data_IF_218122430572
#
_entry.id   IF_218122430572
#
_cell.length_a   1.000
_cell.length_b   1.000
_cell.length_c   1.000
_cell.angle_alpha   90.00
_cell.angle_beta   90.00
_cell.angle_gamma   90.00
#
_symmetry.space_group_name_H-M   'P 1'
#
loop_
_entity.id
_entity.type
_entity.pdbx_description
1 polymer ?
#
# COMPACT_ATOMS: atom_id res chain seq x y z
N UNK A 1 -0.80 -26.22 -17.99
CA UNK A 1 -0.65 -25.43 -19.42
C UNK A 1 -1.58 -26.03 -20.34
N UNK A 2 -2.67 -25.35 -20.83
CA UNK A 2 -3.20 -26.48 -22.08
C UNK A 2 -3.60 -25.21 -23.11
N UNK A 3 -2.76 -25.97 -24.56
CA UNK A 3 -3.41 -24.99 -25.75
C UNK A 3 -4.36 -26.37 -26.75
N UNK A 4 -4.28 -27.60 -26.40
CA UNK A 4 -4.88 -28.31 -27.13
C UNK A 4 -6.42 -28.75 -26.52
N UNK A 5 -6.95 -28.11 -26.25
CA UNK A 5 -8.56 -28.11 -25.96
C UNK A 5 -9.25 -29.09 -26.28
N UNK A 6 -9.85 -30.46 -25.98
CA UNK A 6 -11.25 -31.40 -26.19
C UNK A 6 -12.24 -30.53 -26.52
N UNK A 7 -12.71 -29.47 -26.13
CA UNK A 7 -13.98 -28.78 -25.77
C UNK A 7 -13.88 -27.56 -26.19
N UNK A 8 -12.88 -26.90 -25.84
CA UNK A 8 -12.97 -25.19 -25.79
C UNK A 8 -12.30 -25.01 -27.29
N UNK A 9 -12.18 -24.00 -27.75
CA UNK A 9 -11.44 -23.54 -28.94
C UNK A 9 -10.14 -23.56 -28.29
N UNK A 10 -8.91 -24.10 -29.40
CA UNK A 10 -7.07 -24.38 -28.95
C UNK A 10 -7.12 -23.19 -28.50
N UNK A 11 -6.33 -22.82 -28.31
CA UNK A 11 -4.90 -21.79 -27.35
C UNK A 11 -3.39 -22.09 -28.25
N UNK A 12 -2.68 -20.97 -28.11
CA UNK A 12 -1.46 -21.23 -29.00
C UNK A 12 -0.40 -20.50 -27.64
N UNK A 13 0.43 -21.00 -27.13
CA UNK A 13 1.32 -20.17 -26.23
C UNK A 13 1.51 -20.70 -24.43
N UNK A 14 0.21 -21.26 -24.68
CA UNK A 14 -0.25 -21.58 -22.77
C UNK A 14 0.80 -22.63 -22.81
N UNK A 15 0.79 -23.51 -23.48
CA UNK A 15 1.79 -24.88 -23.25
C UNK A 15 3.13 -24.33 -22.83
N UNK A 16 4.09 -24.00 -23.92
CA UNK A 16 5.09 -22.85 -23.87
C UNK A 16 5.33 -22.10 -23.16
N UNK A 17 4.53 -21.44 -22.22
CA UNK A 17 4.22 -20.50 -20.73
C UNK A 17 4.59 -21.36 -19.71
N UNK A 18 3.91 -22.24 -19.71
CA UNK A 18 3.54 -23.07 -18.64
C UNK A 18 5.40 -23.88 -18.32
N UNK A 19 5.49 -24.03 -19.57
CA UNK A 19 6.93 -24.95 -19.44
C UNK A 19 8.34 -23.79 -18.97
N UNK A 20 8.53 -22.90 -20.04
CA UNK A 20 9.49 -21.91 -19.65
C UNK A 20 8.76 -21.34 -17.49
N UNK A 21 7.90 -21.40 -17.15
CA UNK A 21 7.32 -21.39 -16.35
C UNK A 21 7.84 -22.71 -14.94
N UNK A 22 8.07 -23.34 -14.98
CA UNK A 22 8.09 -24.97 -14.29
C UNK A 22 9.77 -24.87 -14.25
N UNK A 23 10.45 -24.63 -15.60
CA UNK A 23 11.80 -24.08 -15.81
C UNK A 23 12.53 -23.28 -14.83
N UNK A 24 11.39 -22.14 -14.39
CA UNK A 24 12.32 -20.77 -13.87
C UNK A 24 11.55 -21.09 -12.54
N UNK A 25 10.47 -22.58 -11.97
CA UNK A 25 10.33 -22.80 -10.53
C UNK A 25 11.56 -23.97 -10.09
N UNK A 26 12.09 -24.62 -10.97
CA UNK A 26 13.30 -25.83 -10.90
C UNK A 26 14.82 -24.38 -10.93
N UNK A 27 15.07 -23.86 -10.81
CA UNK A 27 15.98 -22.77 -11.22
C UNK A 27 16.35 -21.88 -9.83
N UNK A 28 14.70 -22.00 -9.36
CA UNK A 28 14.30 -21.29 -7.72
C UNK A 28 14.69 -22.21 -6.79
N UNK A 29 15.23 -23.67 -7.05
CA UNK A 29 15.13 -24.38 -6.15
C UNK A 29 13.55 -25.12 -5.40
N UNK A 30 12.75 -25.40 -6.45
CA UNK A 30 11.63 -26.05 -5.86
C UNK A 30 11.53 -27.39 -6.03
N UNK A 31 11.59 -27.99 -4.75
CA UNK A 31 12.18 -29.55 -4.69
C UNK A 31 11.03 -30.42 -5.30
N UNK A 32 9.72 -30.18 -5.71
CA UNK A 32 8.84 -30.90 -6.91
C UNK A 32 7.85 -29.83 -7.70
N UNK A 33 8.29 -30.16 -8.81
CA UNK A 33 7.28 -29.32 -9.80
C UNK A 33 6.26 -30.14 -10.96
N UNK A 34 5.22 -30.37 -10.71
CA UNK A 34 4.49 -30.73 -10.86
C UNK A 34 3.43 -30.32 -12.61
N UNK A 35 4.09 -30.93 -13.41
CA UNK A 35 3.96 -30.52 -14.92
C UNK A 35 2.42 -31.31 -15.49
N UNK A 36 1.35 -30.38 -15.48
CA UNK A 36 0.07 -30.64 -16.32
C UNK A 36 -0.33 -30.13 -17.61
N UNK A 37 -0.07 -31.33 -18.78
CA UNK A 37 -0.50 -30.29 -19.88
C UNK A 37 -1.28 -31.00 -20.59
N UNK A 38 -2.12 -30.34 -21.54
CA UNK A 38 -3.28 -30.37 -22.43
C UNK A 38 -4.37 -31.81 -21.84
N UNK A 39 -4.46 -33.19 -22.67
CA UNK A 39 -5.60 -34.06 -21.98
C UNK A 39 -4.93 -34.74 -20.63
N UNK A 40 -3.91 -34.08 -20.10
CA UNK A 40 -3.99 -34.59 -18.58
C UNK A 40 -4.08 -33.70 -17.67
N UNK A 41 -4.50 -32.34 -18.07
CA UNK A 41 -5.47 -31.30 -18.00
C UNK A 41 -6.53 -31.02 -17.63
N UNK A 42 -7.15 -32.54 -17.05
CA UNK A 42 -8.38 -32.80 -17.10
C UNK A 42 -8.92 -32.86 -16.06
N UNK A 43 -10.30 -31.96 -15.71
CA UNK A 43 -10.68 -31.72 -14.87
C UNK A 43 -10.34 -32.77 -13.44
N UNK A 44 -11.06 -33.75 -13.40
CA UNK A 44 -11.13 -35.23 -12.37
C UNK A 44 -9.32 -35.36 -11.96
N UNK A 45 -8.25 -34.89 -12.91
CA UNK A 45 -7.02 -34.97 -12.75
C UNK A 45 -6.65 -33.67 -12.09
N UNK A 46 -7.18 -32.57 -12.07
CA UNK A 46 -6.85 -31.35 -11.38
C UNK A 46 -6.79 -31.36 -10.45
N UNK A 47 -8.78 -31.94 -9.70
CA UNK A 47 -9.09 -31.89 -8.83
C UNK A 47 -8.30 -32.34 -7.93
N UNK A 48 -7.63 -33.91 -8.36
CA UNK A 48 -6.86 -35.07 -7.55
C UNK A 48 -5.39 -34.20 -6.72
N UNK A 49 -5.34 -33.69 -7.74
CA UNK A 49 -3.79 -32.90 -7.71
C UNK A 49 -3.99 -32.12 -6.19
N UNK A 50 -4.96 -31.13 -6.23
CA UNK A 50 -5.58 -29.88 -5.66
C UNK A 50 -6.24 -30.30 -4.15
N UNK A 51 -7.09 -31.49 -4.57
CA UNK A 51 -7.29 -31.81 -3.46
C UNK A 51 -7.21 -32.66 -2.86
N UNK A 52 -6.17 -33.63 -3.59
CA UNK A 52 -5.33 -34.85 -2.68
C UNK A 52 -4.27 -35.28 -2.64
N UNK A 53 -3.09 -34.73 -3.70
CA UNK A 53 -1.98 -34.97 -4.23
C UNK A 53 -0.86 -33.91 -3.49
N UNK A 54 -1.49 -32.80 -3.78
CA UNK A 54 -0.23 -31.75 -2.98
C UNK A 54 -0.55 -31.41 -1.52
N UNK A 55 -1.80 -31.59 -0.97
CA UNK A 55 -1.72 -31.32 0.81
C UNK A 55 -1.33 -32.35 1.48
N UNK A 56 -0.78 -33.56 0.90
CA UNK A 56 -0.35 -34.62 1.69
C UNK A 56 0.90 -34.36 0.73
N UNK A 57 1.77 -33.44 0.79
CA UNK A 57 3.34 -33.43 0.43
C UNK A 57 3.67 -32.79 0.71
N UNK A 58 2.77 -31.65 1.05
CA UNK A 58 3.16 -29.99 1.63
C UNK A 58 2.88 -30.07 3.19
N UNK A 59 3.96 -29.89 3.78
CA UNK A 59 4.04 -29.37 4.95
C UNK A 59 3.73 -27.72 5.79
N UNK A 60 3.64 -27.62 7.20
CA UNK A 60 3.71 -26.18 7.45
C UNK A 60 4.48 -25.23 7.48
N UNK A 61 6.41 -25.26 7.42
CA UNK A 61 7.08 -24.79 6.68
C UNK A 61 7.10 -24.19 4.87
N UNK A 62 6.50 -25.05 4.14
CA UNK A 62 6.62 -25.40 3.05
C UNK A 62 6.17 -24.20 2.18
N UNK A 63 6.26 -23.79 0.70
CA UNK A 63 5.45 -23.21 -0.07
C UNK A 63 5.00 -23.52 -1.34
N UNK A 64 4.05 -23.63 -1.47
CA UNK A 64 3.07 -23.70 -2.92
C UNK A 64 2.76 -22.98 -4.25
N UNK A 65 3.84 -23.13 -4.84
CA UNK A 65 3.14 -22.44 -6.47
C UNK A 65 2.44 -22.97 -7.21
N UNK A 66 1.24 -22.25 -7.37
CA UNK A 66 0.08 -22.98 -8.77
C UNK A 66 0.26 -21.84 -9.83
N UNK A 67 1.00 -22.41 -10.83
CA UNK A 67 0.69 -21.80 -12.18
C UNK A 67 -0.58 -22.31 -13.12
N UNK A 68 -1.08 -21.65 -13.73
CA UNK A 68 -2.14 -21.48 -14.34
C UNK A 68 -1.70 -20.84 -16.03
N UNK A 69 -2.29 -21.20 -17.19
CA UNK A 69 -2.11 -20.77 -18.56
C UNK A 69 -3.59 -21.61 -19.54
N UNK A 70 -4.28 -20.72 -19.84
CA UNK A 70 -5.30 -21.13 -20.31
C UNK A 70 -6.44 -20.59 -20.35
N UNK A 71 -7.73 -21.42 -20.88
CA UNK A 71 -9.12 -20.51 -20.92
C UNK A 71 -9.51 -20.68 -19.34
N UNK A 72 -10.15 -19.21 -19.43
CA UNK A 72 -11.24 -19.10 -18.05
C UNK A 72 -12.82 -18.90 -18.83
N UNK A 73 -13.45 -18.80 -17.90
CA UNK A 73 -14.91 -18.67 -17.78
C UNK A 73 -15.40 -17.52 -16.70
N UNK A 74 -16.95 -17.23 -16.67
CA UNK A 74 -17.05 -16.47 -15.86
C UNK A 74 -18.33 -17.18 -15.25
N UNK A 75 -18.99 -17.07 -14.22
CA UNK A 75 -20.49 -17.50 -13.77
C UNK A 75 -20.93 -16.41 -12.92
N UNK A 76 -22.09 -16.70 -12.54
CA UNK A 76 -22.53 -15.42 -11.45
C UNK A 76 -23.14 -16.11 -9.95
N UNK A 77 -22.62 -15.58 -8.95
CA UNK A 77 -23.50 -16.33 -7.73
C UNK A 77 -25.13 -15.72 -7.70
N UNK A 78 -25.32 -16.16 -6.59
CA UNK A 78 -26.84 -15.76 -6.06
C UNK A 78 -27.32 -14.13 -6.02
N UNK A 79 -26.00 -13.48 -5.72
CA UNK A 79 -26.07 -12.01 -5.72
C UNK A 79 -25.72 -11.25 -7.04
N UNK A 80 -25.55 -11.91 -8.20
CA UNK A 80 -24.86 -11.37 -9.33
C UNK A 80 -23.64 -11.14 -9.65
N UNK A 81 -22.90 -11.47 -8.46
CA UNK A 81 -21.61 -10.81 -8.25
C UNK A 81 -20.50 -11.93 -9.78
N UNK A 82 -19.58 -11.46 -10.36
CA UNK A 82 -19.13 -12.23 -11.34
C UNK A 82 -18.43 -13.43 -10.72
N UNK A 83 -18.05 -14.42 -10.81
CA UNK A 83 -17.38 -15.74 -10.35
C UNK A 83 -16.09 -16.14 -11.28
N UNK A 84 -15.07 -16.23 -11.56
CA UNK A 84 -14.10 -16.79 -12.69
C UNK A 84 -14.07 -18.00 -12.56
N UNK A 85 -13.59 -18.98 -13.18
CA UNK A 85 -12.95 -20.26 -13.30
C UNK A 85 -11.87 -20.32 -14.53
N UNK A 86 -10.99 -21.66 -14.04
CA UNK A 86 -9.90 -21.95 -14.90
C UNK A 86 -11.06 -22.98 -15.56
N UNK A 87 -10.60 -23.57 -16.57
CA UNK A 87 -10.95 -24.23 -18.09
C UNK A 87 -10.08 -25.60 -18.06
N UNK A 88 -10.65 -26.80 -17.54
CA UNK A 88 -9.64 -27.46 -17.89
C UNK A 88 -9.71 -28.01 -19.05
N UNK A 89 -8.92 -28.74 -19.55
CA UNK A 89 -9.03 -29.48 -21.39
C UNK A 89 -10.25 -30.16 -21.63
N UNK A 90 -10.83 -31.13 -20.94
CA UNK A 90 -12.07 -31.57 -20.92
C UNK A 90 -13.19 -30.97 -20.38
N UNK A 91 -13.43 -29.36 -20.47
CA UNK A 91 -14.59 -28.70 -19.94
C UNK A 91 -14.87 -27.77 -20.74
N UNK A 92 -15.91 -27.26 -21.15
CA UNK A 92 -16.45 -26.18 -22.16
C UNK A 92 -16.47 -24.82 -21.08
N UNK A 93 -15.96 -23.82 -22.21
CA UNK A 93 -16.11 -22.67 -21.56
C UNK A 93 -17.45 -22.18 -20.71
N UNK A 94 -18.22 -22.62 -21.57
CA UNK A 94 -19.85 -22.26 -20.23
C UNK A 94 -20.30 -22.97 -19.77
N UNK A 95 -19.49 -23.74 -19.08
CA UNK A 95 -20.30 -24.99 -18.19
C UNK A 95 -19.45 -24.81 -16.63
N UNK A 96 -19.59 -24.81 -15.72
CA UNK A 96 -18.73 -24.59 -14.70
C UNK A 96 -18.66 -26.24 -14.04
N UNK A 97 -19.75 -26.90 -14.53
CA UNK A 97 -19.80 -28.41 -13.83
C UNK A 97 -18.14 -29.26 -13.75
N UNK A 98 -17.31 -29.23 -14.54
CA UNK A 98 -16.05 -29.65 -15.11
C UNK A 98 -14.99 -28.31 -14.77
N UNK A 99 -15.42 -27.08 -14.24
CA UNK A 99 -14.21 -26.03 -14.12
C UNK A 99 -13.57 -26.38 -13.02
N UNK A 100 -12.16 -25.70 -12.53
CA UNK A 100 -11.83 -25.88 -11.25
C UNK A 100 -12.00 -23.84 -10.82
N UNK A 101 -13.04 -23.94 -9.67
CA UNK A 101 -13.70 -22.44 -9.50
C UNK A 101 -13.05 -21.65 -8.63
N UNK A 102 -12.94 -20.20 -8.16
CA UNK A 102 -12.36 -20.13 -7.54
C UNK A 102 -12.24 -20.82 -6.18
N UNK A 103 -13.45 -21.21 -5.49
CA UNK A 103 -14.20 -21.28 -4.38
C UNK A 103 -13.30 -23.02 -4.22
N UNK A 104 -13.03 -23.86 -5.37
CA UNK A 104 -12.10 -24.50 -4.89
C UNK A 104 -10.39 -24.55 -4.92
N UNK A 105 -10.37 -23.36 -5.74
CA UNK A 105 -8.79 -23.02 -5.00
C UNK A 105 -9.07 -22.38 -3.85
N UNK A 106 -10.00 -21.69 -2.69
CA UNK A 106 -9.93 -21.02 -1.74
C UNK A 106 -9.88 -22.00 -0.85
N UNK A 107 -10.56 -23.00 -1.08
CA UNK A 107 -10.41 -24.35 -0.26
C UNK A 107 -9.35 -25.49 -0.11
N UNK A 108 -8.89 -25.32 -1.57
CA UNK A 108 -7.24 -25.80 -1.39
C UNK A 108 -6.92 -24.98 -0.49
N UNK A 109 -6.27 -23.75 -0.44
CA UNK A 109 -5.75 -23.19 0.32
C UNK A 109 -5.62 -22.81 1.53
N UNK A 110 -7.50 -23.27 1.84
CA UNK A 110 -7.34 -23.47 3.43
C UNK A 110 -6.82 -24.95 3.92
N UNK A 111 -6.92 -26.13 2.83
CA UNK A 111 -6.87 -27.23 3.37
C UNK A 111 -5.04 -27.58 3.31
N UNK A 112 -4.10 -26.79 2.30
CA UNK A 112 -2.66 -27.03 2.34
C UNK A 112 -2.08 -26.09 3.47
N UNK A 113 -1.04 -27.24 3.85
CA UNK A 113 -0.59 -26.87 5.29
C UNK A 113 0.49 -25.61 5.15
N UNK A 114 0.71 -25.44 3.86
CA UNK A 114 1.83 -24.48 3.14
C UNK A 114 1.67 -22.47 4.02
N UNK A 115 3.41 -22.51 4.58
CA UNK A 115 3.26 -21.15 5.02
C UNK A 115 2.83 -19.87 3.74
N UNK A 116 3.25 -20.32 2.53
CA UNK A 116 3.42 -20.16 1.80
C UNK A 116 2.62 -20.26 0.84
N UNK A 117 1.53 -19.57 0.04
CA UNK A 117 0.77 -20.01 -1.07
C UNK A 117 0.70 -18.99 -1.89
N UNK A 118 1.20 -19.13 -3.48
CA UNK A 118 0.78 -17.98 -4.34
C UNK A 118 0.15 -18.79 -5.70
N UNK A 119 -0.84 -18.20 -6.08
CA UNK A 119 -1.68 -18.83 -7.54
C UNK A 119 -1.13 -17.69 -8.52
N UNK A 120 -0.68 -17.89 -9.50
CA UNK A 120 -0.22 -17.36 -10.59
C UNK A 120 -1.55 -17.70 -12.36
N UNK A 121 -2.43 -16.81 -12.22
CA UNK A 121 -3.72 -16.90 -13.40
C UNK A 121 -2.72 -16.17 -14.94
N UNK A 122 -2.19 -16.70 -15.66
CA UNK A 122 -1.51 -16.42 -17.11
C UNK A 122 -2.76 -15.92 -17.48
N UNK A 123 -3.84 -15.55 -17.48
CA UNK A 123 -5.40 -15.46 -17.70
C UNK A 123 -6.19 -14.74 -17.44
N UNK A 124 -7.06 -13.92 -17.87
CA UNK A 124 -8.05 -13.08 -17.95
C UNK A 124 -9.52 -13.67 -16.28
N UNK A 125 -8.63 -13.43 -14.97
CA UNK A 125 -9.91 -13.91 -14.04
C UNK A 125 -10.51 -13.33 -13.29
N UNK A 126 -12.09 -13.03 -13.15
CA UNK A 126 -12.30 -11.95 -12.00
C UNK A 126 -12.85 -12.41 -10.79
N UNK A 127 -13.54 -12.09 -10.00
CA UNK A 127 -14.40 -12.66 -9.17
C UNK A 127 -13.71 -13.29 -7.78
N UNK A 128 -12.52 -12.66 -7.53
CA UNK A 128 -12.35 -12.69 -6.13
C UNK A 128 -12.71 -12.06 -5.30
N UNK A 129 -13.70 -12.13 -3.79
CA UNK A 129 -13.42 -11.41 -2.86
C UNK A 129 -12.39 -10.72 -2.56
N UNK A 130 -12.07 -9.73 -2.56
CA UNK A 130 -10.83 -8.39 -1.65
C UNK A 130 -11.66 -8.41 -0.69
N UNK A 131 -10.41 -9.00 0.54
CA UNK A 131 -9.95 -8.12 1.22
C UNK A 131 -8.95 -7.45 0.81
N UNK A 132 -9.09 -6.56 0.69
CA UNK A 132 -8.13 -5.41 0.50
C UNK A 132 -7.03 -5.46 0.69
N UNK A 133 -5.95 -5.85 -0.13
CA UNK A 133 -4.34 -6.20 0.38
C UNK A 133 -4.13 -4.89 0.87
N UNK A 134 -3.96 -5.08 2.39
CA UNK A 134 -3.08 -4.01 3.46
C UNK A 134 -2.04 -4.17 2.44
N UNK A 135 -1.61 -2.12 1.94
CA UNK A 135 -0.57 -2.12 1.27
C UNK A 135 0.24 -2.12 2.70
N UNK A 136 1.05 -3.49 2.33
CA UNK A 136 2.33 -3.56 3.19
C UNK A 136 3.46 -2.39 2.04
N UNK A 137 3.72 -1.47 2.94
CA UNK A 137 4.47 -0.47 2.22
C UNK A 137 5.67 -1.26 1.53
N UNK A 138 5.89 -1.37 0.54
CA UNK A 138 7.61 -2.37 -0.13
C UNK A 138 8.62 -1.11 0.40
N UNK A 139 8.73 -0.31 0.85
CA UNK A 139 9.60 0.75 1.75
C UNK A 139 9.61 0.60 3.24
N UNK A 140 10.68 0.31 3.78
CA UNK A 140 10.92 0.16 5.18
C UNK A 140 10.83 -0.71 5.80
N UNK A 141 10.75 -1.91 5.27
CA UNK A 141 10.86 -3.77 6.24
C UNK A 141 12.01 -3.59 7.23
N UNK A 142 11.43 -3.78 8.40
CA UNK A 142 12.41 -4.02 9.91
C UNK A 142 12.48 -5.22 9.43
N UNK A 143 13.32 -6.19 9.08
CA UNK A 143 13.84 -7.43 8.76
C UNK A 143 12.35 -8.21 7.52
N UNK A 144 12.39 -8.76 6.98
CA UNK A 144 11.42 -10.14 6.11
C UNK A 144 10.88 -10.68 7.20
N UNK A 145 11.41 -11.18 8.28
CA UNK A 145 11.48 -12.32 9.17
C UNK A 145 9.68 -12.16 9.57
N UNK A 146 9.63 -11.58 10.22
CA UNK A 146 8.12 -11.34 10.56
C UNK A 146 6.86 -11.50 9.92
N UNK A 147 7.10 -11.29 8.18
CA UNK A 147 5.98 -11.39 7.20
C UNK A 147 6.16 -12.98 6.76
N UNK A 148 7.60 -13.12 6.44
CA UNK A 148 8.09 -14.35 6.26
C UNK A 148 8.02 -15.56 7.32
N UNK A 149 7.59 -15.48 8.56
CA UNK A 149 6.98 -16.35 9.42
C UNK A 149 5.66 -16.81 9.66
N UNK A 150 5.33 -15.83 8.98
CA UNK A 150 3.34 -15.79 8.88
C UNK A 150 2.80 -16.42 7.75
N UNK A 151 1.60 -17.35 7.96
CA UNK A 151 1.04 -18.05 6.80
C UNK A 151 0.39 -16.43 6.13
N UNK A 152 0.56 -16.86 4.67
CA UNK A 152 -0.19 -15.92 3.37
C UNK A 152 -0.55 -17.02 2.33
N UNK A 153 -1.77 -16.46 1.48
CA UNK A 153 -2.16 -16.88 0.40
C UNK A 153 -2.44 -15.72 -0.57
N UNK A 154 -1.81 -15.58 -1.37
CA UNK A 154 -1.59 -14.42 -2.99
C UNK A 154 -1.99 -15.00 -3.55
N UNK A 155 -2.68 -13.65 -4.74
CA UNK A 155 -2.83 -14.39 -6.23
C UNK A 155 -2.06 -13.14 -7.04
N UNK A 156 -1.35 -13.58 -8.28
CA UNK A 156 -1.45 -12.81 -9.94
C UNK A 156 -2.02 -13.03 -10.47
N UNK A 157 -2.51 -12.46 -11.46
CA UNK A 157 -3.49 -12.55 -12.57
C UNK A 157 -3.06 -11.52 -13.75
N UNK A 158 -2.92 -12.45 -14.99
CA UNK A 158 -2.07 -11.62 -15.66
C UNK A 158 -2.85 -10.27 -16.40
N UNK A 159 -4.31 -10.06 -16.00
CA UNK A 159 -5.24 -9.31 -16.80
C UNK A 159 -6.53 -8.80 -16.06
N UNK A 160 -7.38 -7.92 -16.17
CA UNK A 160 -8.05 -7.27 -15.22
C UNK A 160 -9.47 -7.90 -15.83
N UNK A 161 -10.67 -7.53 -15.33
CA UNK A 161 -12.14 -7.36 -16.09
C UNK A 161 -12.27 -7.49 -17.51
N UNK A 162 -12.76 -8.20 -18.56
CA UNK A 162 -12.49 -8.00 -20.32
C UNK A 162 -11.39 -7.53 -20.50
N UNK A 163 -10.20 -7.78 -20.10
CA UNK A 163 -9.34 -7.82 -20.53
C UNK A 163 -8.48 -8.88 -21.46
N UNK A 164 -7.67 -8.65 -22.96
CA UNK A 164 -7.10 -9.86 -23.29
C UNK A 164 -5.70 -9.90 -23.10
N UNK A 165 -5.16 -10.61 -23.25
CA UNK A 165 -3.56 -11.17 -22.87
C UNK A 165 -3.03 -10.65 -24.38
N UNK A 166 -1.67 -9.78 -23.93
CA UNK A 166 -1.05 -9.23 -25.48
C UNK A 166 0.04 -10.12 -25.59
N UNK A 167 0.54 -10.30 -26.73
CA UNK A 167 1.92 -10.82 -27.02
C UNK A 167 3.11 -10.10 -27.90
N UNK A 168 3.69 -10.44 -27.24
CA UNK A 168 4.95 -9.65 -28.13
C UNK A 168 5.94 -10.50 -28.45
N UNK A 169 6.48 -10.29 -29.96
CA UNK A 169 7.53 -11.58 -30.39
C UNK A 169 7.39 -12.91 -29.96
N UNK A 170 5.71 -13.20 -30.42
CA UNK A 170 5.41 -14.94 -30.02
C UNK A 170 5.91 -14.88 -28.14
N UNK A 171 5.70 -14.11 -27.50
CA UNK A 171 5.64 -14.64 -25.88
C UNK A 171 4.57 -13.33 -25.00
N UNK A 172 4.01 -13.76 -24.50
CA UNK A 172 3.08 -13.08 -23.62
C UNK A 172 3.94 -11.82 -22.73
N UNK A 173 3.35 -10.99 -22.31
CA UNK A 173 4.10 -9.87 -22.00
C UNK A 173 4.11 -9.87 -20.46
N UNK A 174 2.58 -10.69 -19.77
CA UNK A 174 2.80 -11.00 -18.64
C UNK A 174 4.05 -11.65 -18.36
N UNK A 175 3.61 -13.50 -18.81
CA UNK A 175 5.05 -14.28 -18.55
C UNK A 175 6.37 -13.34 -18.64
N UNK A 176 6.35 -12.74 -19.94
CA UNK A 176 7.95 -12.19 -19.96
C UNK A 176 8.45 -11.28 -18.75
N UNK A 177 7.40 -10.34 -18.16
CA UNK A 177 7.52 -9.74 -17.25
C UNK A 177 8.11 -10.35 -16.00
N UNK A 178 7.42 -11.70 -15.37
CA UNK A 178 6.99 -12.80 -14.63
C UNK A 178 8.37 -13.12 -14.50
N UNK A 179 8.93 -13.58 -15.45
CA UNK A 179 10.20 -14.63 -15.40
C UNK A 179 10.87 -13.57 -15.25
N UNK A 180 11.61 -12.12 -16.09
CA UNK A 180 12.34 -11.13 -15.32
C UNK A 180 12.54 -10.85 -14.16
N UNK A 181 10.90 -10.74 -13.30
CA UNK A 181 11.05 -10.74 -11.88
C UNK A 181 11.78 -11.71 -10.98
N UNK A 182 11.11 -12.52 -11.40
CA UNK A 182 11.76 -13.99 -11.02
C UNK A 182 13.08 -14.52 -11.19
N UNK A 183 13.79 -13.41 -12.03
CA UNK A 183 15.50 -13.15 -12.30
C UNK A 183 16.43 -12.73 -11.40
N UNK A 184 15.22 -11.96 -9.91
CA UNK A 184 15.66 -10.54 -9.73
C UNK A 184 15.39 -9.03 -9.90
N UNK A 185 14.86 -9.19 -11.05
CA UNK A 185 14.39 -7.99 -11.64
C UNK A 185 13.62 -6.86 -10.69
N UNK A 186 12.31 -8.07 -10.00
CA UNK A 186 11.27 -7.41 -8.74
C UNK A 186 11.87 -7.32 -7.81
N UNK A 187 13.53 -7.10 -7.09
CA UNK A 187 14.26 -6.62 -6.26
C UNK A 187 14.21 -5.48 -6.20
N UNK A 188 13.21 -4.95 -5.91
CA UNK A 188 13.18 -3.46 -5.78
C UNK A 188 13.62 -2.79 -4.32
N UNK A 189 13.95 -3.29 -3.71
CA UNK A 189 14.65 -3.02 -2.46
C UNK A 189 16.22 -2.82 -2.25
N UNK A 190 16.35 -3.88 -3.21
CA UNK A 190 18.12 -4.65 -3.34
C UNK A 190 18.49 -5.19 -2.22
N UNK A 191 17.98 -6.22 -1.22
CA UNK A 191 17.77 -6.64 -0.28
C UNK A 191 18.16 -8.31 -0.51
N UNK A 192 18.21 -8.60 -2.27
CA UNK A 192 18.80 -10.11 -2.28
C UNK A 192 17.02 -11.00 -2.38
N UNK A 193 16.49 -10.90 -1.81
CA UNK A 193 14.86 -11.88 -1.90
C UNK A 193 14.14 -11.45 -2.50
N UNK A 194 13.52 -11.83 -3.30
CA UNK A 194 12.02 -11.33 -4.52
C UNK A 194 10.76 -11.98 -3.10
N UNK A 195 10.15 -10.98 -2.78
CA UNK A 195 8.79 -11.31 -2.82
C UNK A 195 7.55 -11.36 -2.94
N UNK A 196 6.52 -11.84 -3.05
CA UNK A 196 5.25 -11.83 -4.44
C UNK A 196 4.68 -10.74 -4.05
N UNK A 197 4.93 -9.79 -3.31
CA UNK A 197 3.93 -8.27 -3.53
C UNK A 197 5.18 -7.28 -4.05
N UNK A 198 6.14 -7.79 -3.94
CA UNK A 198 7.51 -6.82 -4.69
C UNK A 198 7.10 -7.55 -6.62
N UNK A 199 7.41 -8.75 -6.31
CA UNK A 199 6.87 -9.55 -7.96
C UNK A 199 5.59 -8.59 -8.28
N UNK A 200 4.51 -8.88 -7.80
CA UNK A 200 3.33 -8.10 -7.86
C UNK A 200 3.10 -6.98 -8.44
N UNK A 201 4.13 -5.58 -7.66
CA UNK A 201 4.43 -4.84 -8.09
C UNK A 201 5.34 -4.88 -9.71
N UNK A 202 6.18 -5.09 -9.58
CA UNK A 202 7.07 -4.91 -10.73
C UNK A 202 6.45 -5.95 -11.67
N UNK A 203 5.75 -6.77 -11.64
CA UNK A 203 4.86 -7.28 -13.03
C UNK A 203 3.92 -6.10 -13.64
N UNK A 204 3.00 -5.79 -12.94
CA UNK A 204 2.21 -4.97 -13.00
C UNK A 204 2.47 -3.65 -13.51
N UNK A 205 3.84 -2.80 -13.26
CA UNK A 205 4.55 -1.88 -13.33
C UNK A 205 4.93 -1.79 -15.40
N UNK A 206 5.53 -3.30 -15.45
CA UNK A 206 6.52 -3.43 -16.64
C UNK A 206 5.18 -3.59 -17.76
N UNK A 207 4.19 -4.42 -17.69
CA UNK A 207 3.37 -4.93 -18.37
C UNK A 207 2.19 -3.64 -18.73
N UNK A 208 2.12 -2.87 -17.68
CA UNK A 208 1.06 -1.75 -18.12
C UNK A 208 1.87 -0.43 -19.39
N UNK A 209 3.51 -0.73 -18.56
CA UNK A 209 4.63 0.39 -19.81
C UNK A 209 4.56 -0.34 -20.61
N UNK A 210 4.63 -1.64 -21.07
CA UNK A 210 4.56 -2.57 -22.30
C UNK A 210 3.54 -2.28 -23.59
N UNK A 211 2.83 -2.11 -22.76
CA UNK A 211 1.20 -2.48 -23.79
C UNK A 211 0.46 -1.16 -23.49
N UNK A 212 1.08 0.01 -22.82
CA UNK A 212 0.38 1.40 -23.20
C UNK A 212 -1.05 1.40 -22.06
N UNK A 213 -1.13 0.62 -20.94
CA UNK A 213 -2.06 0.55 -20.19
C UNK A 213 -3.50 -0.49 -20.53
N UNK A 214 -2.73 -1.34 -21.80
CA UNK A 214 -4.06 -2.22 -22.16
C UNK A 214 -4.62 -2.96 -21.45
N UNK A 215 -3.61 -3.97 -20.53
CA UNK A 215 -3.82 -4.82 -20.20
C UNK A 215 -2.93 -4.55 -18.57
N UNK A 216 -3.87 -5.27 -17.23
CA UNK A 216 -3.46 -4.64 -16.47
C UNK A 216 -3.83 -5.49 -14.76
N UNK A 217 -2.58 -6.18 -14.94
CA UNK A 217 -2.37 -7.29 -14.34
C UNK A 217 -2.90 -6.99 -12.59
N UNK A 218 -3.39 -8.48 -11.99
CA UNK A 218 -3.99 -7.58 -10.26
C UNK A 218 -3.54 -8.67 -9.37
N UNK A 219 -2.61 -7.87 -8.60
CA UNK A 219 -2.26 -8.37 -7.16
C UNK A 219 -2.93 -8.31 -6.01
N UNK A 220 -3.26 -9.69 -5.44
CA UNK A 220 -4.50 -9.52 -4.32
C UNK A 220 -3.49 -10.40 -3.03
N UNK A 221 -4.31 -10.10 -1.85
CA UNK A 221 -4.00 -11.61 -0.79
C UNK A 221 -5.20 -11.72 -0.69
N UNK A 222 -5.36 -13.30 -0.47
CA UNK A 222 -6.48 -13.89 -0.08
C UNK A 222 -6.68 -14.08 1.39
N UNK A 223 -5.79 -14.19 2.36
CA UNK A 223 -5.80 -14.96 3.39
C UNK A 223 -3.99 -14.64 3.68
N UNK A 224 -4.16 -14.40 5.19
CA UNK A 224 -3.26 -14.21 6.26
C UNK A 224 -2.64 -12.64 6.12
N UNK A 225 -1.52 -12.60 6.77
CA UNK A 225 -0.68 -11.66 7.12
C UNK A 225 0.99 -11.49 6.50
N UNK A 226 1.35 -12.49 6.22
CA UNK A 226 2.44 -12.75 5.70
C UNK A 226 2.83 -12.42 4.34
N UNK A 227 3.65 -12.90 3.38
CA UNK A 227 4.50 -12.35 2.11
C UNK A 227 5.30 -13.50 2.01
N UNK A 228 4.55 -14.15 0.18
CA UNK A 228 5.40 -15.35 -0.31
C UNK A 228 6.94 -14.99 -0.67
N UNK A 229 7.66 -15.56 -0.20
CA UNK A 229 8.94 -15.60 -0.46
C UNK A 229 9.21 -16.44 -1.64
N UNK A 230 9.97 -16.13 -3.12
CA UNK A 230 10.08 -16.33 -3.95
C UNK A 230 11.95 -17.20 -3.92
N UNK A 231 12.36 -15.50 -3.60
CA UNK A 231 13.60 -15.89 -3.99
C UNK A 231 14.26 -16.18 -2.50
N UNK A 232 14.84 -16.45 -1.81
CA UNK A 232 15.62 -16.80 -0.48
C UNK A 232 16.87 -15.59 -0.46
N UNK A 233 16.96 -14.86 -0.46
CA UNK A 233 18.72 -13.87 -0.34
C UNK A 233 19.21 -14.89 0.85
N UNK A 234 20.48 -14.80 0.43
CA UNK A 234 21.43 -15.22 1.55
C UNK A 234 21.33 -14.22 3.07
N UNK A 235 20.51 -14.45 4.38
CA UNK A 235 20.58 -13.64 5.26
C UNK A 235 22.34 -12.47 5.61
N UNK A 236 23.20 -12.98 5.05
CA UNK A 236 24.27 -12.51 5.31
C UNK A 236 25.00 -11.37 4.40
N UNK A 237 23.74 -11.83 2.57
CA UNK A 237 23.80 -10.88 1.75
C UNK A 237 22.55 -9.97 1.83
N UNK A 238 21.71 -9.96 2.81
CA UNK A 238 20.46 -9.26 3.31
C UNK A 238 21.40 -7.75 3.57
N UNK A 239 20.92 -7.00 2.58
CA UNK A 239 21.24 -6.08 3.56
C UNK A 239 20.08 -5.43 3.38
N UNK A 240 19.34 -4.95 4.53
CA UNK A 240 18.38 -4.10 4.92
C UNK A 240 18.68 -2.57 4.09
N UNK A 241 17.52 -2.52 3.05
CA UNK A 241 18.29 -1.76 1.90
C UNK A 241 19.03 -0.90 2.53
N UNK A 242 19.91 -1.04 1.90
CA UNK A 242 21.26 0.04 2.95
C UNK A 242 21.10 1.03 3.51
N UNK A 243 20.65 0.66 4.92
CA UNK A 243 20.45 1.62 5.93
C UNK A 243 21.14 2.94 5.68
N UNK A 244 20.37 4.15 5.29
CA UNK A 244 21.13 5.35 4.62
C UNK A 244 22.29 5.35 5.76
N UNK A 245 23.42 5.35 5.35
CA UNK A 245 25.13 5.20 5.85
C UNK A 245 25.37 6.96 5.98
N UNK A 246 24.82 7.70 4.71
CA UNK A 246 25.31 9.27 5.34
C UNK A 246 24.21 10.04 5.85
N UNK A 247 24.52 10.79 6.15
CA UNK A 247 23.62 11.76 6.66
C UNK A 247 22.60 12.15 5.38
N UNK A 248 22.96 12.54 5.01
CA UNK A 248 22.43 13.03 2.89
C UNK A 248 21.59 11.68 2.82
N UNK A 249 21.88 10.53 3.17
CA UNK A 249 21.07 9.14 2.78
C UNK A 249 19.51 9.42 3.51
N UNK A 250 20.00 9.50 4.98
CA UNK A 250 19.14 9.74 6.04
C UNK A 250 18.23 10.58 6.04
N UNK A 251 18.70 11.52 5.58
CA UNK A 251 18.00 13.22 5.42
C UNK A 251 16.66 12.33 4.12
N UNK A 252 17.22 11.74 3.02
CA UNK A 252 16.47 11.77 1.56
C UNK A 252 15.10 10.32 2.04
N UNK A 253 16.06 9.30 2.65
CA UNK A 253 14.70 8.66 2.88
C UNK A 253 13.39 8.84 3.95
N UNK A 254 14.02 10.48 5.13
CA UNK A 254 13.07 10.48 6.38
C UNK A 254 12.02 11.43 5.29
N UNK A 255 12.77 11.99 4.48
CA UNK A 255 12.08 12.83 3.41
C UNK A 255 10.77 11.99 2.56
N UNK A 256 11.35 10.83 1.95
CA UNK A 256 10.40 10.41 1.21
C UNK A 256 9.25 9.29 2.08
N UNK A 257 9.61 8.89 3.01
CA UNK A 257 8.41 8.31 4.33
C UNK A 257 7.61 9.65 4.68
N UNK A 258 7.80 10.94 4.69
CA UNK A 258 7.00 11.80 5.05
C UNK A 258 6.56 11.93 3.79
N UNK A 259 6.67 12.18 2.97
CA UNK A 259 5.89 12.74 1.47
C UNK A 259 5.18 11.47 1.43
N UNK A 260 5.24 10.09 1.59
CA UNK A 260 4.15 9.24 1.57
C UNK A 260 3.10 9.75 2.86
N UNK A 261 3.37 9.63 3.51
CA UNK A 261 2.85 9.93 5.12
C UNK A 261 1.87 10.87 4.13
N UNK A 262 2.03 12.12 3.73
CA UNK A 262 1.62 13.30 3.47
C UNK A 262 0.13 12.70 1.84
N UNK A 263 0.84 12.22 1.00
CA UNK A 263 0.10 11.32 0.19
C UNK A 263 -1.13 10.43 0.83
N UNK A 264 -0.76 10.31 1.94
CA UNK A 264 -2.10 9.48 2.39
C UNK A 264 -3.36 9.94 3.39
N UNK A 265 -2.97 11.20 3.97
CA UNK A 265 -3.51 11.86 3.98
C UNK A 265 -4.59 12.88 3.05
N UNK A 266 -3.65 13.23 1.93
CA UNK A 266 -4.38 13.83 0.52
C UNK A 266 -5.81 12.59 0.07
N UNK A 267 -5.13 11.25 0.26
CA UNK A 267 -6.06 10.59 -0.34
C UNK A 267 -7.34 9.96 0.77
N UNK A 268 -7.51 10.93 1.79
CA UNK A 268 -8.04 10.62 3.38
C UNK A 268 -7.95 9.17 4.12
N UNK A 269 -6.70 8.87 3.36
CA UNK A 269 -6.49 7.55 4.26
C UNK A 269 -7.00 7.13 5.81
N UNK A 270 -6.75 6.28 6.55
CA UNK A 270 -6.75 6.10 8.15
C UNK A 270 -5.26 6.93 8.75
N UNK A 271 -5.73 8.05 9.35
CA UNK A 271 -4.38 9.30 9.99
C UNK A 271 -3.30 8.39 10.40
N UNK A 272 -3.97 6.95 11.20
CA UNK A 272 -2.64 5.91 11.66
C UNK A 272 -1.56 5.64 10.84
N UNK A 273 -2.06 5.09 9.61
CA UNK A 273 -1.67 4.74 8.37
C UNK A 273 -0.43 5.83 8.05
N UNK A 274 -1.15 6.56 7.81
CA UNK A 274 -0.02 8.24 7.88
C UNK A 274 1.28 8.38 9.20
N UNK A 275 0.69 8.08 10.28
CA UNK A 275 1.61 7.73 11.86
C UNK A 275 2.47 6.81 11.11
N UNK A 276 2.68 5.76 10.80
CA UNK A 276 3.33 4.91 10.61
C UNK A 276 4.26 5.62 9.65
N UNK A 277 4.03 5.97 8.63
CA UNK A 277 5.40 6.49 7.54
C UNK A 277 6.00 7.92 8.08
N UNK A 278 5.63 8.73 9.53
CA UNK A 278 6.09 9.60 10.13
C UNK A 278 6.90 9.22 11.19
N UNK A 279 6.58 8.23 11.85
CA UNK A 279 7.22 7.16 12.86
C UNK A 279 8.60 6.79 12.34
N UNK A 280 8.71 6.41 10.60
CA UNK A 280 9.62 6.35 9.93
C UNK A 280 10.55 7.02 9.44
N UNK A 281 9.81 7.93 9.26
CA UNK A 281 10.50 9.45 8.82
C UNK A 281 11.39 9.69 10.24
N UNK A 282 11.18 9.38 11.05
CA UNK A 282 11.92 9.71 12.24
C UNK A 282 12.81 8.54 12.96
N UNK A 283 12.79 7.66 12.34
CA UNK A 283 13.72 6.37 12.25
C UNK A 283 15.03 6.62 11.86
N UNK A 284 14.86 7.37 10.69
CA UNK A 284 15.61 7.45 9.60
C UNK A 284 16.10 8.58 10.06
N UNK A 285 15.67 10.10 9.94
CA UNK A 285 16.08 10.93 11.09
C UNK A 285 15.40 11.88 11.69
N UNK A 286 15.93 11.58 13.14
CA UNK A 286 15.35 12.12 14.55
C UNK A 286 15.05 13.67 14.49
N UNK A 287 15.87 14.12 13.14
CA UNK A 287 15.57 15.73 13.32
C UNK A 287 15.07 16.18 12.03
N UNK A 288 14.29 15.38 11.37
CA UNK A 288 13.97 15.85 10.27
C UNK A 288 12.32 16.57 10.68
N UNK A 289 12.33 17.68 11.26
CA UNK A 289 11.52 18.20 11.91
C UNK A 289 9.99 18.39 11.13
N UNK A 290 10.00 18.74 10.09
CA UNK A 290 8.52 18.62 9.07
C UNK A 290 7.44 17.43 9.64
N UNK A 291 8.24 16.02 9.95
CA UNK A 291 7.68 14.95 10.31
C UNK A 291 6.77 15.20 11.70
N UNK A 292 7.58 15.97 12.90
CA UNK A 292 7.17 16.42 14.35
C UNK A 292 6.00 17.50 13.53
N UNK A 293 6.06 18.20 13.17
CA UNK A 293 4.94 19.65 12.78
C UNK A 293 3.72 18.65 12.05
N UNK A 294 3.74 17.74 11.69
CA UNK A 294 2.65 17.11 11.08
C UNK A 294 1.80 15.51 11.97
N UNK A 295 2.98 15.34 12.77
CA UNK A 295 2.40 14.11 13.51
C UNK A 295 2.14 14.69 14.71
N UNK A 296 2.06 16.35 15.07
CA UNK A 296 1.62 16.81 16.24
C UNK A 296 -0.01 17.57 15.92
N UNK A 297 -0.40 17.83 14.39
CA UNK A 297 -1.20 18.12 14.05
C UNK A 297 -2.28 16.89 13.53
N UNK A 298 -1.85 15.52 13.16
CA UNK A 298 -2.62 14.47 13.35
C UNK A 298 -3.13 14.27 14.50
N UNK A 299 -2.27 14.14 15.73
CA UNK A 299 -2.73 13.94 17.00
C UNK A 299 -3.87 15.19 17.60
N UNK A 300 -3.54 16.34 17.08
CA UNK A 300 -4.73 17.32 17.50
C UNK A 300 -6.35 17.01 16.74
N UNK A 301 -5.88 16.64 15.59
CA UNK A 301 -7.32 17.27 14.81
C UNK A 301 -7.78 15.80 14.67
N UNK A 302 -6.98 14.87 14.10
CA UNK A 302 -7.81 13.01 13.48
C UNK A 302 -8.18 12.24 14.60
N UNK A 303 -7.03 12.24 15.78
CA UNK A 303 -6.35 11.63 16.93
C UNK A 303 -6.73 11.59 17.97
N UNK A 304 -7.36 12.67 18.59
CA UNK A 304 -7.64 13.73 19.57
C UNK A 304 -6.82 13.01 21.02
N UNK A 305 -5.48 12.87 20.75
CA UNK A 305 -4.40 13.11 21.59
C UNK A 305 -3.70 13.99 21.85
N UNK A 306 -4.31 14.75 23.38
CA UNK A 306 -3.58 15.90 23.40
C UNK A 306 -2.04 15.96 24.13
N UNK A 307 -1.80 14.92 25.25
CA UNK A 307 -0.15 14.49 25.65
C UNK A 307 0.73 13.87 24.68
N UNK A 308 0.26 13.66 23.21
CA UNK A 308 0.83 13.10 22.20
C UNK A 308 1.15 14.18 21.03
N UNK A 309 0.23 15.03 21.13
CA UNK A 309 0.09 16.13 20.43
C UNK A 309 1.29 17.12 20.93
N UNK A 310 1.11 17.31 21.98
CA UNK A 310 2.01 18.32 23.05
C UNK A 310 3.59 17.54 22.94
N UNK A 311 3.50 16.49 23.08
CA UNK A 311 5.17 16.46 23.05
C UNK A 311 5.61 16.34 21.59
N UNK A 312 4.79 15.69 19.96
CA UNK A 312 5.28 15.88 19.23
C UNK A 312 5.88 17.98 18.70
N UNK A 313 4.84 18.78 19.31
CA UNK A 313 4.55 20.24 18.79
C UNK A 313 5.82 20.14 19.83
N UNK A 314 6.23 20.39 20.84
CA UNK A 314 7.51 20.35 21.07
C UNK A 314 8.93 20.36 20.48
N UNK A 315 8.60 19.06 19.73
CA UNK A 315 10.07 18.58 19.02
C UNK A 315 9.64 19.03 18.12
N UNK A 316 8.60 19.61 17.40
CA UNK A 316 8.80 20.04 15.75
C UNK A 316 9.53 21.67 16.36
N UNK A 317 8.84 22.05 17.09
CA UNK A 317 9.88 23.92 17.56
C UNK A 317 11.25 23.68 17.75
N UNK A 318 11.43 22.83 18.29
CA UNK A 318 13.39 22.01 18.06
C UNK A 318 13.97 21.98 16.87
N UNK A 319 13.12 21.06 16.23
CA UNK A 319 13.33 20.50 15.13
C UNK A 319 13.52 21.22 13.62
N UNK A 320 12.09 22.01 13.41
CA UNK A 320 12.07 22.51 12.52
C UNK A 320 11.22 23.99 12.93
N UNK A 321 12.29 24.76 13.47
CA UNK A 321 12.06 26.24 14.46
C UNK A 321 11.55 27.13 13.06
N UNK A 322 12.43 27.05 11.76
CA UNK A 322 12.40 27.84 10.63
C UNK A 322 10.62 27.54 9.75
N UNK A 323 10.21 26.43 10.16
CA UNK A 323 8.67 26.47 9.89
C UNK A 323 7.98 26.91 10.44
N UNK A 324 6.83 27.76 10.02
CA UNK A 324 5.65 28.50 11.04
C UNK A 324 4.57 27.41 11.67
N UNK A 325 4.58 26.68 10.46
CA UNK A 325 3.46 25.43 11.46
C UNK A 325 3.95 25.06 12.62
N UNK A 326 5.41 25.16 13.11
CA UNK A 326 5.91 24.49 13.89
C UNK A 326 5.37 24.85 15.61
N UNK A 327 5.05 26.49 15.35
CA UNK A 327 4.82 27.38 16.68
C UNK A 327 3.44 27.30 16.06
N UNK A 328 2.71 27.32 15.23
CA UNK A 328 1.31 27.40 14.97
C UNK A 328 0.42 26.80 15.47
N UNK A 329 1.00 25.10 15.50
CA UNK A 329 0.51 24.16 15.90
C UNK A 329 0.29 24.05 17.28
N UNK A 330 2.02 24.36 18.15
CA UNK A 330 2.04 24.11 19.40
C UNK A 330 0.94 25.42 20.17
N UNK A 331 1.00 26.39 19.56
CA UNK A 331 0.00 27.39 20.04
C UNK A 331 -1.86 27.23 20.31
N UNK A 332 -2.21 26.04 19.19
CA UNK A 332 -3.34 25.39 19.00
C UNK A 332 -3.26 24.61 20.25
N UNK A 333 -2.64 23.88 20.58
CA UNK A 333 -2.20 22.32 21.46
C UNK A 333 -2.56 22.95 22.87
N UNK A 334 -1.46 23.94 22.70
CA UNK A 334 -1.26 25.09 24.07
C UNK A 334 -2.67 25.60 24.67
N UNK A 335 -3.51 25.92 23.86
CA UNK A 335 -4.60 26.97 23.72
C UNK A 335 -5.81 25.80 24.28
N UNK A 336 -6.17 24.16 23.87
CA UNK A 336 -6.90 23.47 24.06
C UNK A 336 -6.13 22.93 25.34
N UNK A 337 -5.42 22.93 25.81
CA UNK A 337 -4.69 22.42 27.15
C UNK A 337 -4.91 23.42 28.27
N UNK A 338 -5.51 24.67 27.97
CA UNK A 338 -5.96 25.61 28.83
C UNK A 338 -4.11 26.86 29.30
N UNK A 339 -3.29 26.51 28.54
CA UNK A 339 -2.15 27.20 29.04
C UNK A 339 -2.14 28.31 27.63
N UNK A 340 -2.50 29.03 28.20
CA UNK A 340 -3.26 30.31 27.40
C UNK A 340 -1.51 31.06 26.92
N UNK A 341 -1.25 31.46 28.52
CA UNK A 341 0.03 32.79 28.55
C UNK A 341 0.41 32.15 27.33
N UNK A 342 1.19 30.90 27.27
CA UNK A 342 2.03 29.88 26.40
C UNK A 342 1.52 29.94 24.96
N UNK A 343 0.16 29.65 24.74
CA UNK A 343 -0.32 30.09 23.95
C UNK A 343 0.24 31.04 22.92
N UNK A 344 -0.26 32.23 23.65
CA UNK A 344 -0.02 33.65 23.09
C UNK A 344 1.36 33.66 22.38
N UNK A 345 2.44 33.33 23.69
CA UNK A 345 4.03 33.30 23.18
C UNK A 345 3.91 32.31 21.99
N UNK A 346 3.94 30.94 21.81
CA UNK A 346 4.15 30.40 20.82
C UNK A 346 3.26 30.75 19.58
N UNK A 347 2.30 31.23 19.84
CA UNK A 347 1.41 32.05 18.31
C UNK A 347 2.64 33.30 17.39
N UNK A 348 2.82 34.25 18.72
CA UNK A 348 3.88 35.38 18.57
C UNK A 348 5.12 34.66 17.63
N UNK A 349 5.81 33.42 17.92
CA UNK A 349 6.79 33.52 17.23
C UNK A 349 6.48 32.84 15.96
N UNK A 350 4.99 32.29 15.81
CA UNK A 350 4.92 32.08 14.73
C UNK A 350 4.72 33.10 13.29
N UNK A 351 4.76 34.01 13.97
CA UNK A 351 4.64 35.28 13.08
C UNK A 351 5.82 36.05 12.98
N UNK A 352 7.02 35.61 14.06
CA UNK A 352 8.11 36.17 13.73
C UNK A 352 8.61 35.53 12.86
N UNK A 353 8.22 34.13 12.41
CA UNK A 353 8.78 33.39 11.32
C UNK A 353 8.23 33.90 10.00
N UNK A 354 6.77 33.74 10.18
CA UNK A 354 5.82 34.25 9.11
C UNK A 354 5.00 35.38 9.04
N UNK A 355 5.28 37.12 9.13
CA UNK A 355 4.63 37.67 9.69
C UNK A 355 2.87 38.13 8.52
N UNK A 356 3.05 37.51 7.69
CA UNK A 356 1.35 37.22 7.04
C UNK A 356 0.79 35.88 7.34
N UNK A 357 0.83 35.65 8.08
CA UNK A 357 0.33 34.20 8.00
C UNK A 357 -0.88 34.13 9.15
N UNK A 358 -2.25 34.21 8.07
CA UNK A 358 -3.66 34.89 8.34
C UNK A 358 -4.12 34.23 9.60
N UNK A 359 -3.99 32.18 9.59
CA UNK A 359 -5.06 31.82 10.54
C UNK A 359 -4.28 32.00 11.75
N UNK A 360 -2.78 32.54 11.96
CA UNK A 360 -2.12 32.60 13.37
C UNK A 360 -2.82 33.98 13.56
N UNK A 361 -3.54 34.85 12.92
CA UNK A 361 -3.73 36.22 13.09
C UNK A 361 -5.65 35.66 14.10
N UNK A 362 -6.23 34.49 13.01
CA UNK A 362 -7.43 34.28 13.28
C UNK A 362 -7.41 33.62 14.28
N UNK A 363 -6.45 32.79 14.89
CA UNK A 363 -6.31 32.05 16.07
C UNK A 363 -5.87 33.35 17.48
N UNK A 364 -5.02 33.89 16.98
CA UNK A 364 -4.92 34.79 18.32
C UNK A 364 -5.65 35.59 18.68
N UNK A 365 -6.35 36.32 17.69
CA UNK A 365 -8.02 36.83 17.93
C UNK A 365 -8.96 36.15 18.71
N UNK A 366 -9.27 34.40 18.08
CA UNK A 366 -9.71 33.86 19.13
C UNK A 366 -9.55 33.44 20.62
N UNK A 367 -8.34 33.38 20.81
CA UNK A 367 -7.49 33.08 21.99
C UNK A 367 -7.82 33.89 23.11
N UNK A 368 -7.63 35.95 22.22
CA UNK A 368 -7.72 36.62 23.43
C UNK A 368 -9.02 37.09 23.36
N UNK A 369 -10.07 36.90 22.23
CA UNK A 369 -11.70 36.70 22.56
C UNK A 369 -12.35 35.99 23.50
N UNK A 370 -11.82 34.27 23.61
CA UNK A 370 -12.60 33.57 24.35
C UNK A 370 -11.99 33.02 25.63
N UNK A 371 -10.52 33.43 25.45
CA UNK A 371 -9.74 32.46 26.77
C UNK A 371 -9.10 33.78 27.46
N UNK A 372 -8.34 34.48 26.83
CA UNK A 372 -7.61 35.74 27.70
C UNK A 372 -8.62 37.31 28.08
N UNK A 373 -9.46 36.87 27.11
CA UNK A 373 -10.78 38.07 27.56
C UNK A 373 -10.19 39.66 27.40
N UNK A 374 -8.76 39.50 26.41
CA UNK A 374 -8.51 40.91 26.30
C UNK A 374 -9.20 41.80 24.69
N UNK A 375 -9.79 42.25 25.09
CA UNK A 375 -10.70 42.91 23.43
C UNK A 375 -9.88 43.63 22.86
N UNK A 376 -9.39 45.09 23.32
CA UNK A 376 -8.25 45.37 22.28
C UNK A 376 -7.61 44.85 21.55
N UNK A 377 -6.70 43.43 22.04
CA UNK A 377 -5.79 42.36 21.60
C UNK A 377 -6.49 42.04 20.02
N UNK A 378 -7.70 41.82 20.52
CA UNK A 378 -8.70 40.32 20.05
C UNK A 378 -9.20 41.43 18.68
N UNK A 379 -9.40 42.50 19.15
CA UNK A 379 -9.50 43.97 18.04
C UNK A 379 -8.54 43.75 16.86
N UNK A 380 -7.16 44.15 17.10
CA UNK A 380 -5.98 44.08 16.43
C UNK A 380 -5.72 43.01 15.66
N UNK A 381 -5.67 41.51 16.38
CA UNK A 381 -6.03 40.83 15.59
C UNK A 381 -6.12 39.97 14.46
N UNK A 382 -7.69 40.01 14.79
CA UNK A 382 -8.81 40.37 13.67
C UNK A 382 -8.25 41.43 12.65
N UNK A 383 -8.31 42.02 12.76
CA UNK A 383 -8.40 43.56 11.85
C UNK A 383 -6.68 43.38 11.00
N UNK A 384 -5.62 42.54 11.53
CA UNK A 384 -4.71 41.91 10.57
C UNK A 384 -5.05 40.75 10.24
N UNK A 385 -6.26 39.75 10.32
CA UNK A 385 -6.25 38.67 9.69
C UNK A 385 -6.99 39.02 8.65
N UNK A 386 -7.65 40.15 8.47
CA UNK A 386 -8.40 40.67 7.30
C UNK A 386 -7.08 41.63 6.00
N UNK A 387 -6.32 42.12 6.68
CA UNK A 387 -5.66 42.66 6.06
C UNK A 387 -4.37 41.41 5.38
N UNK A 388 -4.24 40.09 5.68
CA UNK A 388 -3.45 39.51 5.09
C UNK A 388 -4.33 38.51 4.31
N UNK A 389 -5.97 38.79 3.76
CA UNK A 389 -6.61 38.50 3.16
C UNK A 389 -7.88 37.30 3.56
N UNK A 390 -8.12 36.91 5.22
CA UNK A 390 -8.57 36.51 6.23
C UNK A 390 -10.48 36.97 5.36
N UNK A 391 -11.63 36.15 5.61
CA UNK A 391 -12.65 35.41 5.02
C UNK A 391 -13.80 35.29 6.38
N UNK A 392 -13.64 34.89 7.14
CA UNK A 392 -13.85 34.75 8.48
C UNK A 392 -15.21 35.32 8.65
N UNK A 393 -16.47 34.84 8.44
CA UNK A 393 -17.93 35.78 9.27
C UNK A 393 -17.82 36.40 10.37
N UNK A 394 -17.33 35.31 11.46
CA UNK A 394 -17.26 35.43 13.27
C UNK A 394 -16.39 37.11 13.32
N UNK A 395 -14.91 37.03 12.52
CA UNK A 395 -13.92 37.53 13.08
C UNK A 395 -14.41 39.34 12.64
N UNK A 396 -15.59 39.09 11.76
CA UNK A 396 -15.83 40.55 11.00
C UNK A 396 -17.32 40.86 11.79
N UNK A 397 -18.01 40.11 12.23
CA UNK A 397 -19.46 40.25 13.11
C UNK A 397 -18.40 40.74 14.71
N UNK A 398 -17.47 40.49 14.96
CA UNK A 398 -16.65 40.81 16.32
C UNK A 398 -16.95 42.61 16.43
N UNK A 399 -15.53 42.20 14.81
CA UNK A 399 -15.46 43.81 14.49
C UNK A 399 -16.30 44.86 14.31
N UNK A 400 -17.04 44.42 13.83
CA UNK A 400 -18.56 45.38 13.61
C UNK A 400 -19.01 45.50 15.20
N UNK A 401 -19.14 44.58 15.68
CA UNK A 401 -19.63 45.08 17.22
C UNK A 401 -18.66 45.76 18.34
N UNK A 402 -17.35 45.29 18.29
CA UNK A 402 -16.62 46.35 18.75
C UNK A 402 -16.28 47.93 19.14
N UNK A 403 -16.77 47.87 17.35
CA UNK A 403 -16.97 49.72 17.35
C UNK A 403 -15.39 50.50 16.63
N UNK A 404 -15.25 51.33 16.12
CA UNK A 404 -14.67 51.91 15.60
C UNK A 404 -13.63 52.59 16.68
N UNK A 405 -12.35 52.38 17.08
CA UNK A 405 -11.67 53.04 18.33
C UNK A 405 -11.60 54.33 18.63
N UNK A 406 -12.88 54.60 19.65
CA UNK A 406 -12.74 55.60 20.26
C UNK A 406 -11.22 55.99 20.84
N UNK A 407 -10.58 56.81 19.95
CA UNK A 407 -9.08 57.27 20.13
C UNK A 407 -9.33 58.29 21.64
N UNK A 408 -9.19 57.94 22.59
CA UNK A 408 -8.51 59.14 24.04
C UNK A 408 -6.99 59.41 23.40
#
# INVERSE_FOLDING_TARGET
GIDDYQVAPKLSGSLADAKAFADALRRLGFDEVVEVYDKDAKSKNLRAILNTDLPRKVGRQDRVVVFFAGHTGTTRDMNGQDLGYLVPWDAPIANVSKAITLDDLKEFSRRVMAKHALFILDANVTGWDITPPQPSSLEGRLTPEEETDKRVVQLLTAAGKGESLIQKDGQGVFLRALLAGLKGAADSNKNGWVMASELGVYVKHQVEQTTGAAQHPQFVRLDGDGDVVLIEGKPSDYRAGAEPRTAAERLAAAKDAYETAYALLQQQKPAKDALAFLDKALAYDQTYGDAYVLKSYLYLELLPNLDAALAAGELAVKYAIQNPDSHYTLGLILQKKGRFAEAERALLQALAVAPAYSDVYLSLGDLYREDLKDQPKSVEAYRRYYETGGTDNRARSYLEQAGPDKKQ
#
